data_IF_379991804404
#
_entry.id   IF_379991804404
#
_cell.length_a   1.000
_cell.length_b   1.000
_cell.length_c   1.000
_cell.angle_alpha   90.00
_cell.angle_beta   90.00
_cell.angle_gamma   90.00
#
_symmetry.space_group_name_H-M   'P 1'
#
loop_
_entity.id
_entity.type
_entity.pdbx_description
1 polymer ?
#
# COMPACT_ATOMS: atom_id res chain seq x y z
N UNK A 1 -4.03 0.11 -11.38
CA UNK A 1 -4.99 0.50 -10.06
C UNK A 1 -5.89 1.56 -10.57
N UNK A 2 -6.87 1.63 -9.66
CA UNK A 2 -7.90 2.58 -10.02
C UNK A 2 -7.64 3.82 -9.33
N UNK A 3 -7.79 4.79 -10.09
CA UNK A 3 -7.86 6.85 -9.48
C UNK A 3 -8.16 6.52 -8.22
N UNK A 4 -7.67 7.21 -7.34
CA UNK A 4 -9.07 8.03 -5.89
C UNK A 4 -8.80 9.46 -5.83
N UNK A 5 -10.17 9.58 -6.40
CA UNK A 5 -9.87 11.00 -6.62
C UNK A 5 -9.53 11.94 -5.48
N UNK A 6 -9.87 11.80 -4.47
CA UNK A 6 -9.54 12.12 -2.87
C UNK A 6 -7.90 12.70 -2.78
N UNK A 7 -7.07 11.44 -3.01
CA UNK A 7 -5.89 11.58 -3.14
C UNK A 7 -4.89 12.02 -4.09
N UNK A 8 -5.99 12.42 -5.45
CA UNK A 8 -5.20 12.98 -6.29
C UNK A 8 -5.69 14.47 -5.84
N UNK A 9 -6.68 15.23 -5.49
CA UNK A 9 -6.54 16.51 -5.02
C UNK A 9 -6.15 16.80 -3.87
N UNK A 10 -5.54 15.60 -2.88
CA UNK A 10 -4.48 16.08 -2.10
C UNK A 10 -3.06 16.27 -2.12
N UNK A 11 -2.19 15.75 -3.66
CA UNK A 11 -1.56 16.21 -4.36
C UNK A 11 -1.67 17.70 -4.57
N UNK A 12 -2.14 17.92 -5.07
CA UNK A 12 -2.40 19.55 -5.34
C UNK A 12 -2.56 20.66 -4.51
N UNK A 13 -2.56 20.25 -3.59
CA UNK A 13 -3.31 21.23 -1.86
C UNK A 13 -1.63 21.26 -1.11
N UNK A 14 -1.73 22.52 -1.26
CA UNK A 14 -0.48 22.73 0.02
C UNK A 14 -0.91 22.84 1.10
N UNK A 15 -1.37 21.96 1.50
CA UNK A 15 -1.87 21.51 3.41
C UNK A 15 -1.92 19.90 3.96
N UNK A 16 -1.61 19.96 4.99
CA UNK A 16 -0.69 19.03 5.84
C UNK A 16 -1.67 17.25 5.20
N UNK A 17 -1.49 16.42 5.36
CA UNK A 17 -2.20 15.34 4.74
C UNK A 17 -3.21 15.07 5.76
N UNK A 18 -2.65 15.19 7.44
CA UNK A 18 -3.55 15.15 8.83
C UNK A 18 -4.16 15.51 8.82
N UNK A 19 -4.55 16.86 8.53
CA UNK A 19 -5.88 17.65 8.39
C UNK A 19 -6.56 17.64 7.17
N UNK A 20 -6.40 16.58 6.12
CA UNK A 20 -7.22 15.92 5.54
C UNK A 20 -7.73 14.50 5.70
N UNK A 21 -7.53 14.23 6.51
CA UNK A 21 -8.09 12.92 7.19
C UNK A 21 -7.00 11.96 6.33
N UNK A 22 -5.81 12.21 5.83
CA UNK A 22 -5.34 11.22 4.82
C UNK A 22 -3.97 10.25 5.50
N UNK A 23 -3.88 9.29 5.95
CA UNK A 23 -2.98 8.67 6.82
C UNK A 23 -1.57 9.17 5.33
N UNK A 24 -0.52 9.35 5.53
CA UNK A 24 0.61 9.63 5.18
C UNK A 24 1.17 8.60 4.19
N UNK A 25 1.34 7.47 5.01
CA UNK A 25 2.00 6.16 4.62
C UNK A 25 0.62 5.77 3.18
N UNK A 26 -0.18 5.12 3.48
CA UNK A 26 -1.04 5.15 2.67
C UNK A 26 -0.92 6.21 1.45
N UNK A 27 -0.62 7.68 1.52
CA UNK A 27 -1.19 8.26 0.56
C UNK A 27 0.66 8.29 -0.39
N UNK A 28 1.26 8.33 0.17
CA UNK A 28 2.64 7.88 -0.65
C UNK A 28 3.13 6.61 -0.98
N UNK A 29 2.14 5.33 -0.56
CA UNK A 29 2.14 4.12 -1.21
C UNK A 29 1.38 4.06 -2.74
N UNK A 30 -0.22 4.86 -2.17
CA UNK A 30 -0.65 5.09 -3.73
C UNK A 30 0.21 5.86 -4.73
N UNK A 31 0.91 6.93 -4.49
CA UNK A 31 1.55 7.87 -5.25
C UNK A 31 3.12 6.95 -6.12
N UNK A 32 3.77 6.11 -5.09
CA UNK A 32 4.78 5.15 -5.79
C UNK A 32 3.95 4.09 -6.84
N UNK A 33 2.91 3.77 -6.35
CA UNK A 33 2.71 2.56 -6.99
C UNK A 33 1.57 3.17 -8.70
N UNK A 34 0.85 4.26 -8.21
CA UNK A 34 1.11 4.96 -10.05
C UNK A 34 2.28 5.04 -10.98
N UNK A 35 3.14 4.89 -10.76
CA UNK A 35 4.20 4.59 -11.74
C UNK A 35 4.70 3.12 -12.07
N UNK A 36 3.72 1.96 -11.82
CA UNK A 36 3.45 0.66 -11.94
C UNK A 36 2.25 0.44 -12.14
N UNK A 37 2.93 -1.45 -12.90
CA UNK A 37 1.46 -1.39 -13.42
C UNK A 37 0.76 -2.63 -12.72
N UNK A 38 0.57 -2.69 -11.00
CA UNK A 38 0.18 -3.24 -10.10
C UNK A 38 -1.15 -2.68 -10.14
N UNK A 39 -2.13 -3.99 -9.78
CA UNK A 39 -3.34 -3.51 -9.67
C UNK A 39 -3.87 -3.15 -8.39
N UNK A 40 -2.80 -3.28 -7.68
CA UNK A 40 -3.53 -2.46 -6.14
C UNK A 40 -2.43 -1.72 -5.65
N UNK A 41 -2.37 -1.06 -4.33
CA UNK A 41 -1.64 0.08 -3.77
C UNK A 41 -0.22 -0.82 -3.22
N UNK A 42 0.74 -0.92 -3.58
CA UNK A 42 2.24 -1.28 -2.99
C UNK A 42 2.81 -0.47 -1.90
N UNK A 43 2.89 -0.89 -1.06
CA UNK A 43 3.32 -0.25 0.58
C UNK A 43 4.67 -1.09 0.62
N UNK A 44 5.77 0.15 -0.11
CA UNK A 44 7.22 -0.64 -0.41
C UNK A 44 8.16 0.09 0.54
N UNK A 45 7.80 0.75 1.59
CA UNK A 45 7.98 1.60 2.39
C UNK A 45 7.46 1.08 4.13
N UNK A 46 8.14 2.00 5.07
CA UNK A 46 7.60 1.74 6.71
C UNK A 46 6.67 1.87 7.12
N UNK A 47 5.90 0.91 7.57
CA UNK A 47 4.51 0.67 7.81
C UNK A 47 4.30 0.85 9.60
N UNK A 48 4.05 1.77 10.55
CA UNK A 48 4.00 2.04 11.84
C UNK A 48 2.69 0.96 12.25
N UNK A 49 3.00 0.65 13.19
CA UNK A 49 1.65 -0.17 14.11
C UNK A 49 0.47 0.86 14.23
N UNK A 50 0.77 2.03 14.14
CA UNK A 50 -0.29 3.56 14.56
C UNK A 50 -0.86 3.55 12.79
N UNK A 51 -0.44 3.22 11.86
CA UNK A 51 -0.91 2.92 10.62
C UNK A 51 -1.66 2.09 10.00
N UNK A 52 -1.92 1.19 10.61
CA UNK A 52 -2.41 -0.43 10.23
C UNK A 52 -3.51 0.01 10.39
N UNK A 53 -4.48 0.10 11.21
CA UNK A 53 -6.34 0.51 11.60
C UNK A 53 -6.28 1.78 10.46
N UNK A 54 -5.70 2.64 9.79
CA UNK A 54 -6.05 3.84 9.33
C UNK A 54 -5.80 3.57 7.65
N UNK A 55 -5.22 2.54 7.62
CA UNK A 55 -4.68 1.93 6.08
C UNK A 55 -5.73 1.27 5.96
N UNK A 56 -6.31 0.43 6.61
CA UNK A 56 -7.68 -0.56 6.54
C UNK A 56 -8.88 0.07 6.48
N UNK A 57 -8.93 1.38 6.92
CA UNK A 57 -10.25 2.03 7.18
C UNK A 57 -9.96 3.21 5.81
N UNK A 58 -9.15 3.90 5.39
CA UNK A 58 -9.02 4.11 3.61
C UNK A 58 -8.71 2.94 2.68
N UNK A 59 -8.79 1.45 2.55
CA UNK A 59 -8.99 0.86 1.91
C UNK A 59 -10.91 0.31 2.28
N UNK A 60 -11.45 0.34 3.30
CA UNK A 60 -12.91 0.12 3.21
C UNK A 60 -13.45 1.76 2.76
N UNK A 61 -13.06 2.22 2.56
CA UNK A 61 -13.30 3.97 2.35
C UNK A 61 -13.81 4.22 0.84
N UNK A 62 -11.96 3.51 0.36
CA UNK A 62 -12.15 3.68 -0.76
C UNK A 62 -12.34 2.47 -1.80
N UNK A 63 -13.05 1.45 -1.22
CA UNK A 63 -13.37 0.23 -2.05
C UNK A 63 -12.12 -0.54 -2.63
N UNK A 64 -11.16 -0.59 -1.80
CA UNK A 64 -9.98 -1.65 -2.01
C UNK A 64 -10.18 -2.88 -1.39
N UNK A 65 -9.92 -4.01 -2.34
CA UNK A 65 -10.00 -5.39 -2.12
C UNK A 65 -8.84 -6.10 -1.04
N UNK A 66 -7.96 -5.24 -1.73
CA UNK A 66 -5.98 -6.34 -0.69
C UNK A 66 -5.16 -4.86 -1.16
N UNK A 67 -4.19 -4.73 -0.68
CA UNK A 67 -3.48 -4.66 -0.66
C UNK A 67 -2.24 -5.29 -0.96
N UNK A 68 -0.84 -4.49 -1.42
CA UNK A 68 0.32 -5.10 -0.96
C UNK A 68 1.41 -4.61 -0.41
N UNK A 69 2.30 -5.58 0.28
CA UNK A 69 3.46 -5.13 1.04
C UNK A 69 4.85 -5.59 0.69
N UNK A 70 5.83 -5.12 0.36
CA UNK A 70 7.05 -5.71 -0.26
C UNK A 70 8.19 -4.91 0.43
N UNK A 71 7.79 -4.34 1.58
CA UNK A 71 8.51 -3.57 2.06
C UNK A 71 9.31 -4.87 3.10
N UNK A 72 10.74 -4.77 3.49
CA UNK A 72 11.66 -5.62 4.20
C UNK A 72 11.75 -5.36 5.88
N UNK A 73 11.13 -4.55 6.46
CA UNK A 73 11.22 -3.85 8.05
C UNK A 73 11.51 -4.71 8.81
N UNK A 74 12.16 -4.71 9.79
CA UNK A 74 12.59 -5.61 11.02
C UNK A 74 10.86 -5.48 11.39
N UNK A 75 10.98 -7.02 12.07
CA UNK A 75 9.11 -7.40 13.07
C UNK A 75 7.96 -6.72 12.12
N UNK A 76 8.47 -7.05 10.26
CA UNK A 76 7.08 -7.45 9.66
C UNK A 76 5.80 -7.88 10.47
N UNK A 77 5.96 -9.19 10.98
CA UNK A 77 5.39 -9.83 11.92
C UNK A 77 4.51 -9.83 12.50
N UNK A 78 4.73 -8.62 13.39
CA UNK A 78 3.73 -7.56 14.07
C UNK A 78 3.22 -7.26 13.38
N UNK A 79 3.03 -6.23 12.19
CA UNK A 79 2.49 -5.27 11.81
C UNK A 79 1.48 -6.28 10.49
N UNK A 80 1.69 -7.12 10.46
CA UNK A 80 1.10 -8.18 10.00
C UNK A 80 0.01 -8.80 10.51
N UNK A 81 0.53 -8.66 11.93
CA UNK A 81 -0.70 -9.43 13.20
C UNK A 81 -1.56 -8.30 13.37
N UNK A 82 -1.28 -7.51 13.10
CA UNK A 82 -2.15 -6.20 13.77
C UNK A 82 -3.17 -5.74 12.55
N UNK A 83 -3.00 -6.37 11.33
CA UNK A 83 -3.76 -6.39 10.40
C UNK A 83 -4.91 -8.05 10.23
N UNK A 84 -4.30 -8.87 10.62
CA UNK A 84 -4.71 -10.33 10.99
C UNK A 84 -6.12 -10.14 12.35
N UNK A 85 -5.31 -9.40 13.24
CA UNK A 85 -6.55 -8.62 14.70
C UNK A 85 -7.95 -7.59 14.03
N UNK A 86 -7.50 -6.55 13.02
CA UNK A 86 -8.63 -5.96 12.41
C UNK A 86 -9.17 -7.20 11.55
N UNK A 87 -8.90 -8.10 11.40
CA UNK A 87 -10.04 -9.23 10.61
C UNK A 87 -9.37 -9.25 9.17
N UNK A 88 -8.52 -8.81 8.34
CA UNK A 88 -7.54 -9.27 7.41
C UNK A 88 -6.93 -10.53 7.04
N UNK A 89 -6.77 -10.93 6.05
CA UNK A 89 -6.02 -12.05 5.54
C UNK A 89 -4.89 -11.61 4.49
N UNK A 90 -3.85 -12.94 4.78
CA UNK A 90 -2.76 -12.71 4.32
C UNK A 90 -2.27 -13.58 3.62
N UNK A 91 -1.91 -13.67 2.22
CA UNK A 91 -1.31 -14.33 1.15
C UNK A 91 0.04 -14.12 0.70
N UNK A 92 0.68 -15.16 -0.05
CA UNK A 92 1.73 -14.38 -0.86
C UNK A 92 1.38 -14.61 -2.54
N UNK A 93 2.05 -13.50 -3.17
CA UNK A 93 2.02 -13.02 -4.41
C UNK A 93 2.94 -12.38 -5.11
N UNK A 94 3.21 -11.83 -5.92
CA UNK A 94 4.17 -10.60 -6.51
C UNK A 94 3.75 -9.57 -7.27
N UNK A 95 4.36 -8.32 -7.04
CA UNK A 95 4.10 -7.22 -7.77
C UNK A 95 5.20 -6.71 -8.85
N UNK A 96 5.34 -5.56 -9.68
CA UNK A 96 5.92 -5.19 -10.80
C UNK A 96 6.19 -3.69 -9.76
N UNK A 97 8.09 -3.90 -9.80
CA UNK A 97 8.49 -3.08 -9.73
C UNK A 97 8.72 -1.53 -10.47
N UNK A 98 8.86 -0.58 -9.77
CA UNK A 98 9.41 0.50 -10.91
C UNK A 98 10.47 0.74 -11.72
N UNK A 99 11.54 -0.58 -10.75
CA UNK A 99 12.92 -0.93 -11.30
C UNK A 99 13.19 -1.39 -12.63
N UNK A 100 14.22 -1.71 -13.42
CA UNK A 100 14.45 -2.61 -14.68
C UNK A 100 15.25 -3.40 -14.04
N UNK A 101 15.12 -4.72 -14.05
CA UNK A 101 15.94 -6.21 -13.82
C UNK A 101 16.97 -5.31 -14.70
N UNK A 102 18.53 -5.53 -14.11
CA UNK A 102 19.62 -5.66 -14.52
C UNK A 102 19.81 -6.61 -15.96
N UNK A 103 19.45 -7.65 -15.33
CA UNK A 103 19.81 -9.29 -16.05
C UNK A 103 18.64 -9.37 -17.56
N UNK A 104 17.87 -9.00 -17.23
CA UNK A 104 16.47 -9.53 -17.91
C UNK A 104 16.16 -7.94 -19.07
N UNK A 105 16.25 -7.26 -18.42
CA UNK A 105 15.96 -5.78 -19.11
C UNK A 105 14.80 -5.63 -18.78
N UNK A 106 13.65 -6.15 -18.14
CA UNK A 106 12.14 -6.37 -18.27
C UNK A 106 12.09 -5.50 -16.62
N UNK A 107 10.65 -5.18 -16.38
CA UNK A 107 10.22 -4.87 -14.94
C UNK A 107 10.46 -5.58 -13.98
N UNK A 108 11.21 -5.53 -12.72
CA UNK A 108 11.40 -6.42 -12.06
C UNK A 108 10.28 -6.62 -11.21
N UNK A 109 10.52 -8.33 -11.00
CA UNK A 109 9.21 -8.54 -10.27
C UNK A 109 9.71 -9.38 -8.80
N UNK A 110 8.69 -9.08 -7.77
CA UNK A 110 9.18 -9.12 -6.18
C UNK A 110 7.90 -9.60 -5.79
N UNK A 111 8.18 -10.59 -4.94
CA UNK A 111 7.95 -11.36 -4.05
C UNK A 111 6.74 -10.16 -3.17
N UNK A 112 5.83 -10.49 -3.05
CA UNK A 112 5.08 -9.68 -1.93
C UNK A 112 4.12 -10.10 -1.12
N UNK A 113 3.63 -9.81 0.38
CA UNK A 113 2.37 -10.03 0.80
C UNK A 113 0.81 -9.48 0.68
N UNK A 114 0.48 -10.22 0.22
CA UNK A 114 -1.38 -9.53 -0.03
C UNK A 114 -1.70 -9.46 1.01
N UNK A 115 -2.22 -8.33 1.41
CA UNK A 115 -3.35 -8.42 2.76
C UNK A 115 -4.43 -8.03 2.47
N UNK A 116 -5.21 -8.82 2.50
CA UNK A 116 -6.95 -9.12 1.52
C UNK A 116 -7.65 -8.32 2.72
N UNK A 117 -8.41 -7.56 2.65
CA UNK A 117 -9.64 -6.36 3.38
C UNK A 117 -10.70 -7.10 3.53
N UNK A 118 -10.81 -7.59 4.39
CA UNK A 118 -12.64 -8.17 4.72
C UNK A 118 -13.28 -6.78 4.75
N UNK A 119 -14.44 -7.34 4.56
CA UNK A 119 -15.26 -5.70 4.48
C UNK A 119 -16.68 -5.80 5.87
#
# INVERSE_FOLDING_TARGET
>A
MKTIEKLEKARNIDKCLKDQGINSTFFYAYERTLDTTNESINFSDVIWETDVKPIIDHCKEFDIDYITITNCQARIEDILALFVENGCSIQLTMVTSKYIDFKTNEPEIKNAIKVVINK
#
